data_IF_066279984330
#
_entry.id   IF_066279984330
#
_cell.length_a   1.000
_cell.length_b   1.000
_cell.length_c   1.000
_cell.angle_alpha   90.00
_cell.angle_beta   90.00
_cell.angle_gamma   90.00
#
_symmetry.space_group_name_H-M   'P 1'
#
loop_
_entity.id
_entity.type
_entity.pdbx_description
1 polymer ?
#
# COMPACT_ATOMS: atom_id res chain seq x y z
N UNK A 1 -13.66 -13.04 24.11
CA UNK A 1 -12.43 -12.20 23.93
C UNK A 1 -11.13 -13.13 23.53
N UNK A 2 -10.53 -12.80 22.13
CA UNK A 2 -9.52 -13.44 22.09
C UNK A 2 -8.21 -12.67 22.55
N UNK A 3 -7.72 -12.89 23.36
CA UNK A 3 -6.48 -12.50 23.68
C UNK A 3 -5.24 -12.78 23.04
N UNK A 4 -5.43 -12.91 21.88
CA UNK A 4 -4.13 -13.72 20.88
C UNK A 4 -3.65 -12.45 20.38
N UNK A 5 -2.12 -11.93 20.38
CA UNK A 5 -1.62 -10.97 19.46
C UNK A 5 -2.36 -10.78 17.95
N UNK A 6 -2.22 -9.63 17.36
CA UNK A 6 -2.34 -9.86 16.13
C UNK A 6 -1.41 -10.10 14.89
N UNK A 7 -1.76 -10.44 13.80
CA UNK A 7 -0.45 -10.78 12.68
C UNK A 7 -0.01 -9.30 12.82
N UNK A 8 -0.08 -8.52 13.13
CA UNK A 8 0.56 -7.10 12.78
C UNK A 8 1.22 -7.08 14.26
N UNK A 9 1.12 -7.49 15.49
CA UNK A 9 1.89 -7.36 16.99
C UNK A 9 3.02 -8.85 16.19
N UNK A 10 2.44 -9.62 16.27
CA UNK A 10 3.52 -10.82 15.42
C UNK A 10 4.66 -10.26 14.82
N UNK A 11 4.12 -9.64 14.21
CA UNK A 11 5.28 -9.11 12.45
C UNK A 11 6.34 -8.44 13.58
N UNK A 12 5.59 -7.44 14.33
CA UNK A 12 6.22 -6.58 14.72
C UNK A 12 7.59 -6.59 15.58
N UNK A 13 6.84 -7.58 16.66
CA UNK A 13 7.57 -8.55 17.09
C UNK A 13 9.04 -9.08 16.72
N UNK A 14 8.79 -10.02 15.33
CA UNK A 14 9.43 -10.42 14.78
C UNK A 14 10.57 -9.59 14.39
N UNK A 15 9.94 -8.73 13.85
CA UNK A 15 11.28 -7.48 13.49
C UNK A 15 11.74 -7.00 14.55
N UNK A 16 11.53 -6.45 15.95
CA UNK A 16 12.27 -6.10 16.97
C UNK A 16 13.37 -7.42 17.22
N UNK A 17 12.56 -8.28 17.39
CA UNK A 17 13.56 -9.74 17.75
C UNK A 17 14.88 -9.84 16.71
N UNK A 18 14.44 -9.86 15.30
CA UNK A 18 15.51 -9.79 14.77
C UNK A 18 16.66 -8.92 14.73
N UNK A 19 16.18 -7.43 14.59
CA UNK A 19 17.07 -6.47 14.67
C UNK A 19 17.82 -6.25 16.32
N UNK A 20 17.37 -6.76 17.19
CA UNK A 20 17.80 -6.10 18.84
C UNK A 20 18.76 -7.53 19.22
N UNK A 21 18.22 -8.64 18.92
CA UNK A 21 18.58 -10.09 19.13
C UNK A 21 19.81 -10.88 18.50
N UNK A 22 19.11 -10.56 17.30
CA UNK A 22 20.07 -11.68 15.90
C UNK A 22 20.93 -11.18 15.40
N UNK A 23 20.61 -10.03 14.65
CA UNK A 23 21.65 -9.02 14.10
C UNK A 23 23.02 -8.86 15.41
N UNK A 24 22.64 -7.85 15.81
CA UNK A 24 23.89 -8.23 16.62
C UNK A 24 25.18 -9.19 16.90
N UNK A 25 24.49 -10.65 17.01
CA UNK A 25 25.14 -11.99 17.19
C UNK A 25 25.90 -12.15 16.31
N UNK A 26 25.45 -11.30 15.06
CA UNK A 26 26.54 -11.73 13.42
C UNK A 26 27.29 -10.81 12.93
N UNK A 27 27.97 -10.36 14.00
CA UNK A 27 29.09 -8.92 13.68
C UNK A 27 30.16 -9.97 12.37
N UNK A 28 30.50 -11.18 13.18
CA UNK A 28 31.45 -11.75 12.06
C UNK A 28 31.08 -12.60 11.06
N UNK A 29 29.63 -12.32 10.28
CA UNK A 29 28.96 -12.95 9.27
C UNK A 29 28.01 -11.68 8.55
N UNK A 30 28.71 -10.43 7.95
CA UNK A 30 28.00 -9.46 7.55
C UNK A 30 26.82 -9.95 6.89
N UNK A 31 27.35 -10.16 5.64
CA UNK A 31 26.15 -10.82 4.55
C UNK A 31 25.27 -11.61 5.46
N UNK A 32 25.22 -12.10 6.24
CA UNK A 32 23.96 -12.88 6.60
C UNK A 32 23.27 -11.98 7.95
N UNK A 33 24.30 -10.67 8.58
CA UNK A 33 23.62 -10.02 9.19
C UNK A 33 22.63 -9.09 8.20
N UNK A 34 23.52 -8.61 7.04
CA UNK A 34 22.74 -7.80 5.99
C UNK A 34 21.04 -8.48 5.41
N UNK A 35 21.00 -9.86 5.33
CA UNK A 35 19.78 -10.39 4.88
C UNK A 35 19.32 -10.38 6.21
N UNK A 36 19.55 -10.55 7.49
CA UNK A 36 18.06 -10.34 8.61
C UNK A 36 17.90 -9.48 8.64
N UNK A 37 18.68 -8.31 8.46
CA UNK A 37 18.31 -6.69 8.61
C UNK A 37 16.71 -6.85 7.47
N UNK A 38 17.27 -6.68 6.23
CA UNK A 38 16.16 -7.37 5.23
C UNK A 38 15.00 -8.12 5.43
N UNK A 39 14.93 -9.10 6.29
CA UNK A 39 14.06 -9.50 6.64
C UNK A 39 13.31 -9.02 7.51
N UNK A 40 13.56 -8.47 8.54
CA UNK A 40 13.44 -7.28 9.63
C UNK A 40 12.43 -6.28 9.18
N UNK A 41 12.62 -5.59 7.89
CA UNK A 41 12.34 -4.48 7.25
C UNK A 41 11.06 -5.06 6.52
N UNK A 42 11.07 -6.35 5.70
CA UNK A 42 10.11 -7.09 5.12
C UNK A 42 8.81 -7.03 6.19
N UNK A 43 9.00 -7.54 7.25
CA UNK A 43 8.32 -8.00 8.45
C UNK A 43 7.30 -6.97 8.69
N UNK A 44 8.25 -5.61 9.10
CA UNK A 44 7.71 -4.41 9.12
C UNK A 44 7.01 -3.80 8.05
N UNK A 45 7.19 -3.97 6.92
CA UNK A 45 6.95 -3.45 5.52
C UNK A 45 5.28 -4.09 5.37
N UNK A 46 5.30 -5.19 5.90
CA UNK A 46 4.12 -6.06 5.97
C UNK A 46 3.08 -5.82 6.93
N UNK A 47 3.21 -5.52 8.49
CA UNK A 47 2.86 -5.35 9.10
C UNK A 47 2.21 -3.76 9.07
N UNK A 48 3.14 -3.11 8.10
CA UNK A 48 2.56 -1.95 7.77
C UNK A 48 1.52 -1.63 6.82
N UNK A 49 1.15 -2.92 6.02
CA UNK A 49 0.01 -3.09 4.79
C UNK A 49 -0.74 -3.46 5.77
N UNK A 50 -0.88 -4.51 6.82
CA UNK A 50 -1.82 -4.75 7.47
C UNK A 50 -2.54 -3.93 8.07
N UNK A 51 -1.73 -3.16 8.67
CA UNK A 51 -2.43 -2.22 9.48
C UNK A 51 -3.32 -0.67 8.73
N UNK A 52 -2.91 -0.50 7.60
CA UNK A 52 -3.49 0.63 6.46
C UNK A 52 -4.26 0.24 5.05
N UNK A 53 -4.50 -1.24 5.28
CA UNK A 53 -5.06 -1.78 3.83
C UNK A 53 -6.47 -1.30 4.06
N UNK A 54 -7.22 -1.23 4.68
CA UNK A 54 -8.67 -1.29 4.26
C UNK A 54 -9.11 0.29 4.21
N UNK A 55 -7.86 1.60 5.10
CA UNK A 55 -8.06 2.55 4.87
C UNK A 55 -7.72 2.91 3.59
N UNK A 56 -6.47 2.40 3.07
CA UNK A 56 -6.16 3.01 1.34
C UNK A 56 -6.92 2.08 0.52
N UNK A 57 -7.56 1.00 0.83
CA UNK A 57 -8.56 0.49 -0.35
C UNK A 57 -10.08 1.37 -0.38
N UNK A 58 -10.22 2.09 0.78
CA UNK A 58 -11.26 2.51 0.47
C UNK A 58 -11.18 3.90 0.03
N UNK A 59 -9.83 4.78 0.48
CA UNK A 59 -9.51 5.98 0.01
C UNK A 59 -9.71 5.99 -1.70
N UNK A 60 -8.82 5.06 -2.40
CA UNK A 60 -8.84 4.34 -3.69
C UNK A 60 -10.05 4.50 -4.13
N UNK A 61 -11.12 3.21 -3.62
CA UNK A 61 -12.29 3.32 -3.84
C UNK A 61 -12.59 4.75 -3.93
N UNK A 62 -13.05 5.56 -3.33
CA UNK A 62 -13.47 7.10 -3.22
C UNK A 62 -12.55 7.91 -4.54
N UNK A 63 -11.71 7.68 -5.02
CA UNK A 63 -11.17 8.54 -5.65
C UNK A 63 -11.49 7.80 -7.01
N UNK A 64 -11.35 6.18 -6.93
CA UNK A 64 -11.59 6.18 -8.76
C UNK A 64 -12.87 6.46 -8.67
N UNK A 65 -14.03 6.14 -7.80
CA UNK A 65 -15.25 6.08 -8.22
C UNK A 65 -15.76 7.53 -8.20
N UNK A 66 -14.96 8.60 -7.99
CA UNK A 66 -15.00 10.26 -8.44
C UNK A 66 -14.69 10.20 -9.45
N UNK A 67 -13.92 9.75 -10.79
CA UNK A 67 -13.14 9.14 -11.89
C UNK A 67 -13.75 9.00 -12.55
N UNK A 68 -14.40 7.90 -12.37
CA UNK A 68 -15.36 6.64 -13.50
C UNK A 68 -16.64 6.24 -12.29
N UNK A 69 -17.42 7.26 -12.77
CA UNK A 69 -18.70 7.04 -11.84
C UNK A 69 -19.84 6.08 -12.61
N UNK A 70 -19.42 5.99 -13.96
CA UNK A 70 -20.59 5.06 -14.36
C UNK A 70 -19.59 3.92 -14.98
N UNK A 71 -18.52 3.72 -14.20
CA UNK A 71 -18.00 2.08 -14.48
C UNK A 71 -18.96 1.02 -14.33
N UNK A 72 -19.24 0.33 -14.64
CA UNK A 72 -19.67 -0.96 -14.12
C UNK A 72 -19.02 -1.27 -12.88
N UNK A 73 -17.58 -1.45 -12.61
CA UNK A 73 -17.08 -2.00 -11.29
C UNK A 73 -17.22 -1.32 -10.32
N UNK A 74 -17.60 0.06 -10.25
CA UNK A 74 -18.25 0.52 -9.18
C UNK A 74 -19.42 0.34 -8.04
N UNK A 75 -20.08 -0.75 -8.80
CA UNK A 75 -21.17 -0.81 -7.87
C UNK A 75 -20.40 -2.40 -7.11
N UNK A 76 -19.53 -2.53 -7.55
CA UNK A 76 -18.39 -3.72 -6.12
C UNK A 76 -17.56 -3.28 -5.44
N UNK A 77 -17.75 -1.71 -5.65
CA UNK A 77 -17.20 -0.61 -4.86
C UNK A 77 -18.03 -0.47 -3.43
N UNK A 78 -19.12 -0.32 -3.56
CA UNK A 78 -20.43 0.02 -3.15
C UNK A 78 -20.80 -1.08 -2.05
N UNK A 79 -20.97 -2.06 -2.72
CA UNK A 79 -21.50 -3.45 -2.00
C UNK A 79 -20.85 -4.48 -2.16
N UNK A 80 -20.06 -4.49 -2.72
CA UNK A 80 -18.72 -6.39 -2.64
C UNK A 80 -18.26 -5.96 -1.14
N UNK A 81 -18.11 -7.55 -1.12
CA UNK A 81 -16.99 -8.08 -0.20
C UNK A 81 -15.61 -7.34 -0.01
N UNK A 82 -14.50 -7.52 1.11
CA UNK A 82 -13.17 -6.72 0.48
C UNK A 82 -12.16 -7.22 -0.55
N UNK A 83 -12.64 -8.80 -0.98
CA UNK A 83 -11.95 -9.32 -2.35
C UNK A 83 -12.67 -8.50 -3.55
N UNK A 84 -14.24 -8.65 -3.39
CA UNK A 84 -14.33 -7.86 -4.35
C UNK A 84 -14.42 -6.26 -4.70
N UNK A 85 -14.03 -5.72 -4.22
CA UNK A 85 -13.65 -4.52 -3.66
C UNK A 85 -12.30 -3.77 -4.32
N UNK A 86 -11.53 -4.93 -3.87
CA UNK A 86 -9.76 -5.13 -4.42
C UNK A 86 -9.88 -5.19 -5.88
N UNK A 87 -10.70 -6.29 -6.21
CA UNK A 87 -10.89 -6.31 -7.48
C UNK A 87 -11.55 -5.58 -8.81
N UNK A 88 -12.37 -4.49 -8.11
CA UNK A 88 -13.05 -3.31 -8.53
C UNK A 88 -11.60 -2.87 -8.68
N UNK A 89 -11.20 -1.88 -7.73
CA UNK A 89 -10.34 -1.20 -7.35
C UNK A 89 -9.10 -1.27 -8.50
N UNK A 90 -8.33 -2.52 -9.22
CA UNK A 90 -7.40 -3.08 -9.97
C UNK A 90 -8.22 -2.82 -11.52
N UNK A 91 -9.49 -3.11 -11.44
CA UNK A 91 -10.23 -3.23 -12.91
C UNK A 91 -10.53 -1.61 -13.26
N UNK A 92 -10.83 -0.11 -12.30
CA UNK A 92 -10.62 0.53 -12.35
C UNK A 92 -9.12 1.59 -12.78
N UNK A 93 -7.88 0.88 -11.84
CA UNK A 93 -6.95 1.12 -12.12
C UNK A 93 -6.10 0.92 -13.90
N UNK A 94 -6.91 -0.25 -14.03
CA UNK A 94 -6.60 -0.82 -15.25
C UNK A 94 -7.25 -0.20 -17.02
N UNK A 95 -8.52 0.47 -16.04
CA UNK A 95 -9.23 1.48 -17.01
C UNK A 95 -8.69 2.66 -17.13
N UNK A 96 -8.25 3.14 -15.99
CA UNK A 96 -6.96 4.43 -15.65
C UNK A 96 -5.73 4.67 -16.88
N UNK A 97 -5.44 3.82 -16.52
CA UNK A 97 -3.66 3.33 -17.18
C UNK A 97 -4.03 3.18 -18.79
N UNK A 98 -5.75 2.17 -19.39
CA UNK A 98 -6.01 2.82 -20.80
C UNK A 98 -6.33 4.11 -21.36
N UNK A 99 -7.01 4.33 -20.56
CA UNK A 99 -7.66 5.84 -21.06
C UNK A 99 -6.47 6.78 -20.61
N UNK A 100 -5.79 7.01 -19.43
CA UNK A 100 -4.27 7.77 -19.75
C UNK A 100 -3.18 7.85 -20.92
N UNK A 101 -3.61 6.25 -21.33
CA UNK A 101 -2.51 5.78 -22.73
C UNK A 101 -3.42 6.51 -23.84
N UNK A 102 -4.29 6.35 -23.97
CA UNK A 102 -4.96 7.01 -25.40
C UNK A 102 -5.40 8.30 -25.40
N UNK A 103 -4.62 9.05 -24.14
CA UNK A 103 -4.75 10.85 -24.15
C UNK A 103 -6.27 11.10 -24.43
N UNK A 104 -7.12 10.46 -24.45
CA UNK A 104 -8.94 11.06 -24.45
C UNK A 104 -9.33 11.06 -23.51
N UNK A 105 -8.44 11.38 -22.30
CA UNK A 105 -9.28 11.92 -20.97
C UNK A 105 -9.87 13.42 -20.64
N UNK A 106 -10.50 14.13 -20.33
CA UNK A 106 -10.53 15.47 -20.55
C UNK A 106 -9.61 16.31 -19.28
N UNK A 107 -9.42 17.19 -19.71
CA UNK A 107 -8.39 18.15 -18.64
C UNK A 107 -8.40 18.11 -17.06
N UNK A 108 -9.72 18.05 -16.90
CA UNK A 108 -10.04 18.41 -15.50
C UNK A 108 -10.24 16.58 -14.61
N UNK A 109 -10.45 15.88 -15.74
CA UNK A 109 -10.40 14.34 -15.05
C UNK A 109 -9.01 13.39 -15.11
N UNK A 110 -8.08 14.20 -16.13
CA UNK A 110 -6.39 14.04 -16.27
C UNK A 110 -5.81 14.78 -14.47
N UNK A 111 -6.31 15.81 -14.17
CA UNK A 111 -5.69 16.45 -13.27
C UNK A 111 -6.22 15.65 -11.87
N UNK A 112 -7.23 15.69 -12.03
CA UNK A 112 -7.68 14.33 -10.46
C UNK A 112 -7.05 12.89 -10.76
N UNK A 113 -6.75 12.46 -12.32
CA UNK A 113 -6.13 11.28 -12.20
C UNK A 113 -4.43 11.45 -12.07
N UNK A 114 -4.15 12.93 -11.98
CA UNK A 114 -3.14 12.56 -11.51
C UNK A 114 -2.86 12.64 -10.03
N UNK A 115 -3.79 13.48 -9.23
CA UNK A 115 -3.91 13.84 -7.48
C UNK A 115 -4.45 12.31 -7.09
N UNK A 116 -4.84 11.28 -7.74
CA UNK A 116 -4.91 10.09 -7.29
C UNK A 116 -4.09 9.09 -7.54
N UNK A 117 -3.02 9.30 -8.50
CA UNK A 117 -2.03 8.52 -8.83
C UNK A 117 -0.97 9.04 -7.76
N UNK A 118 -0.83 10.42 -7.45
CA UNK A 118 0.35 10.68 -6.37
C UNK A 118 -0.36 10.34 -5.18
N UNK A 119 -1.51 10.62 -4.82
CA UNK A 119 -2.02 9.38 -3.59
C UNK A 119 -1.54 8.56 -3.10
N UNK A 120 -1.43 7.71 -4.35
CA UNK A 120 -1.36 6.32 -4.22
C UNK A 120 -0.02 6.06 -3.99
N UNK A 121 0.60 6.69 -4.90
CA UNK A 121 2.23 6.24 -4.32
C UNK A 121 2.77 6.87 -3.23
N UNK A 122 2.11 8.04 -2.76
CA UNK A 122 2.24 8.36 -1.32
C UNK A 122 2.00 7.22 -0.20
N UNK A 123 0.97 7.18 -0.56
CA UNK A 123 0.66 5.44 0.38
C UNK A 123 1.36 4.49 0.43
N UNK A 124 2.06 4.23 -0.41
CA UNK A 124 2.99 3.14 -1.17
C UNK A 124 4.24 3.68 -0.57
N UNK A 125 4.73 4.67 -0.93
CA UNK A 125 5.90 5.08 0.04
C UNK A 125 6.16 5.23 1.60
N UNK A 126 4.79 5.31 2.16
CA UNK A 126 4.86 5.55 3.49
C UNK A 126 5.07 4.07 4.06
N UNK A 127 4.94 3.08 3.20
CA UNK A 127 4.67 1.58 3.80
C UNK A 127 5.86 0.98 3.07
N UNK A 128 6.94 1.41 2.24
CA UNK A 128 7.28 0.62 1.57
C UNK A 128 9.13 1.22 2.29
N UNK A 129 8.75 2.31 2.07
CA UNK A 129 9.89 3.34 2.77
C UNK A 129 9.20 4.37 3.67
N UNK A 130 9.12 3.73 4.93
CA UNK A 130 8.78 4.95 5.91
C UNK A 130 9.80 6.01 6.20
N UNK A 131 10.96 5.88 5.63
CA UNK A 131 12.39 6.59 6.13
C UNK A 131 12.63 7.91 4.66
N UNK A 132 11.63 7.57 3.59
CA UNK A 132 11.47 8.51 2.73
C UNK A 132 10.92 9.52 3.32
N UNK A 133 11.57 10.87 2.62
CA UNK A 133 10.68 12.34 3.04
C UNK A 133 9.85 12.97 2.18
N UNK A 134 8.56 12.85 2.25
CA UNK A 134 7.55 13.28 1.77
C UNK A 134 7.31 14.75 2.00
N UNK A 135 7.92 15.26 2.78
CA UNK A 135 7.76 16.84 2.91
C UNK A 135 8.55 17.62 1.97
N UNK A 136 9.67 17.29 1.39
CA UNK A 136 10.76 18.04 0.35
C UNK A 136 9.99 18.56 -1.01
N UNK A 137 8.59 19.44 -0.99
CA UNK A 137 8.65 19.19 -2.50
C UNK A 137 9.48 19.44 -3.48
N UNK A 138 9.04 18.25 -4.54
CA UNK A 138 10.00 18.34 -5.85
C UNK A 138 9.78 19.39 -6.68
#
# INVERSE_FOLDING_TARGET
MQDRPSAQQLLEALAAFLISEVAPRLETNKALQFRVAIAANLAQAVSGELTTFDQRLLGESIRLRALFPDHPAVERLDVGTRTERLAAVKDLERFLAKALRKGAMAEDRRLAAGEHLWATARETLTISNPRFDLTEDI
#
